data_IF_917663175175
#
_entry.id   IF_917663175175
#
_cell.length_a   1.000
_cell.length_b   1.000
_cell.length_c   1.000
_cell.angle_alpha   90.00
_cell.angle_beta   90.00
_cell.angle_gamma   90.00
#
_symmetry.space_group_name_H-M   'P 1'
#
loop_
_entity.id
_entity.type
_entity.pdbx_description
1 polymer ?
#
# COMPACT_ATOMS: atom_id res chain seq x y z
N UNK A 1 -8.36 -15.06 -49.02
CA UNK A 1 -9.52 -15.16 -48.17
C UNK A 1 -9.15 -16.19 -46.66
N UNK A 2 -9.04 -15.62 -45.59
CA UNK A 2 -9.21 -14.64 -45.00
C UNK A 2 -8.34 -14.73 -43.39
N UNK A 3 -7.17 -14.72 -43.23
CA UNK A 3 -7.18 -14.79 -41.13
C UNK A 3 -7.05 -13.08 -40.81
N UNK A 4 -7.93 -13.24 -40.18
CA UNK A 4 -8.61 -11.90 -38.83
C UNK A 4 -7.40 -11.49 -37.97
N UNK A 5 -7.12 -10.51 -38.34
CA UNK A 5 -6.30 -9.84 -37.13
C UNK A 5 -6.57 -9.40 -35.74
N UNK A 6 -6.11 -9.88 -35.03
CA UNK A 6 -5.98 -9.41 -33.34
C UNK A 6 -5.60 -7.85 -33.44
N UNK A 7 -6.19 -7.29 -32.85
CA UNK A 7 -5.87 -6.03 -32.47
C UNK A 7 -4.88 -5.64 -31.21
N UNK A 8 -4.07 -6.24 -30.98
CA UNK A 8 -3.10 -5.66 -30.09
C UNK A 8 -1.55 -6.20 -30.84
N UNK A 9 -0.82 -5.22 -31.08
CA UNK A 9 0.47 -5.10 -31.96
C UNK A 9 1.47 -4.72 -31.21
N UNK A 10 1.91 -6.07 -30.92
CA UNK A 10 3.16 -6.73 -29.75
C UNK A 10 3.59 -8.10 -30.59
N UNK A 11 4.85 -7.53 -31.18
CA UNK A 11 5.27 -8.67 -31.96
C UNK A 11 6.91 -8.12 -31.91
N UNK A 12 7.55 -7.68 -30.76
CA UNK A 12 9.01 -7.80 -30.42
C UNK A 12 9.12 -9.72 -30.16
N UNK A 13 10.33 -9.92 -30.55
CA UNK A 13 10.65 -11.53 -30.30
C UNK A 13 10.17 -12.84 -30.87
N UNK A 14 9.87 -12.30 -32.12
CA UNK A 14 10.17 -14.00 -33.31
C UNK A 14 10.74 -13.61 -34.28
N UNK A 15 11.75 -13.97 -34.32
CA UNK A 15 13.38 -14.73 -35.40
C UNK A 15 14.48 -14.37 -34.69
N UNK A 16 15.26 -15.50 -34.29
CA UNK A 16 16.58 -15.31 -34.05
C UNK A 16 17.44 -15.88 -35.08
N UNK A 17 18.31 -15.49 -35.53
CA UNK A 17 19.23 -16.17 -36.38
C UNK A 17 20.13 -16.75 -36.02
N UNK A 18 20.45 -18.30 -36.88
CA UNK A 18 21.05 -19.13 -36.68
C UNK A 18 22.83 -18.32 -36.06
N UNK A 19 23.53 -19.08 -35.17
CA UNK A 19 24.75 -18.22 -35.04
C UNK A 19 25.02 -17.13 -33.60
N UNK A 20 24.02 -17.51 -32.69
CA UNK A 20 24.08 -15.75 -31.68
C UNK A 20 24.83 -17.02 -30.43
N UNK A 21 26.09 -16.66 -29.98
CA UNK A 21 26.46 -16.68 -28.52
C UNK A 21 26.61 -16.08 -27.67
N UNK A 22 25.85 -16.73 -26.26
CA UNK A 22 25.21 -15.33 -25.32
C UNK A 22 27.15 -15.03 -24.68
N UNK A 23 26.98 -13.84 -24.02
CA UNK A 23 28.31 -13.04 -23.61
C UNK A 23 28.14 -13.78 -22.22
N UNK A 24 27.96 -15.51 -22.28
CA UNK A 24 28.58 -15.90 -20.78
C UNK A 24 29.46 -17.25 -21.10
N UNK A 25 30.01 -16.83 -22.85
CA UNK A 25 31.31 -18.14 -22.58
C UNK A 25 32.42 -17.37 -23.03
N UNK A 26 32.72 -16.46 -22.40
CA UNK A 26 33.82 -15.16 -22.68
C UNK A 26 34.54 -14.91 -21.98
N UNK A 27 34.33 -15.81 -20.33
CA UNK A 27 35.15 -14.94 -18.67
C UNK A 27 35.80 -16.56 -18.28
N UNK A 28 37.29 -16.64 -18.30
CA UNK A 28 37.62 -18.03 -18.08
C UNK A 28 37.44 -17.63 -16.35
N UNK A 29 37.36 -18.98 -15.32
CA UNK A 29 38.10 -19.13 -14.40
C UNK A 29 39.23 -18.65 -13.64
N UNK A 30 38.97 -18.05 -12.98
CA UNK A 30 40.14 -17.99 -11.44
C UNK A 30 39.74 -17.78 -10.18
N UNK A 31 39.77 -18.83 -9.18
CA UNK A 31 39.10 -18.65 -7.97
C UNK A 31 39.78 -17.96 -7.37
N UNK A 32 38.93 -17.14 -5.88
CA UNK A 32 39.63 -16.33 -4.85
C UNK A 32 38.60 -16.71 -3.88
N UNK A 33 38.99 -17.37 -3.01
CA UNK A 33 39.58 -16.70 -1.16
C UNK A 33 37.70 -16.21 -1.00
N UNK A 34 37.20 -17.40 -0.31
CA UNK A 34 35.91 -17.35 0.58
C UNK A 34 35.80 -15.76 1.56
N UNK A 35 34.76 -14.97 1.96
CA UNK A 35 34.43 -14.43 2.98
C UNK A 35 32.89 -14.19 3.57
N UNK A 36 32.98 -14.58 4.84
CA UNK A 36 31.52 -14.62 5.58
C UNK A 36 30.52 -13.54 5.44
N UNK A 37 29.60 -14.40 5.66
CA UNK A 37 28.14 -13.54 5.71
C UNK A 37 28.62 -12.36 7.04
N UNK A 38 27.73 -11.28 6.62
CA UNK A 38 27.17 -10.45 7.58
C UNK A 38 26.26 -9.50 6.69
N UNK A 39 24.95 -9.05 7.03
CA UNK A 39 23.58 -8.18 7.16
C UNK A 39 22.71 -7.84 6.12
N UNK A 40 21.83 -8.81 6.41
CA UNK A 40 20.64 -7.88 6.02
C UNK A 40 19.89 -7.32 5.58
N UNK A 41 19.85 -6.01 4.24
CA UNK A 41 18.75 -4.96 4.52
C UNK A 41 17.83 -5.09 4.80
N UNK A 42 17.54 -4.37 5.96
CA UNK A 42 16.28 -3.77 6.79
C UNK A 42 15.54 -2.47 5.85
N UNK A 43 14.66 -2.85 5.21
CA UNK A 43 13.83 -1.33 5.25
C UNK A 43 12.74 -1.18 6.26
N UNK A 44 13.58 -0.21 7.27
CA UNK A 44 12.22 0.72 8.12
C UNK A 44 13.18 2.13 8.51
N UNK A 45 12.13 2.82 8.25
CA UNK A 45 12.46 4.73 8.81
C UNK A 45 12.93 4.52 10.27
N UNK A 46 14.51 4.63 10.32
CA UNK A 46 14.96 4.81 11.16
C UNK A 46 15.11 6.40 11.44
N UNK A 47 15.26 7.39 12.42
CA UNK A 47 16.20 8.96 12.36
C UNK A 47 17.50 8.32 12.51
N UNK A 48 18.29 8.17 11.03
CA UNK A 48 19.80 8.61 11.40
C UNK A 48 20.65 8.67 12.69
N UNK A 49 20.55 8.17 13.83
CA UNK A 49 21.46 8.57 14.78
C UNK A 49 22.84 7.85 14.06
N UNK A 50 23.29 9.14 13.55
CA UNK A 50 25.21 9.10 13.07
C UNK A 50 26.24 8.57 14.23
N UNK A 51 26.21 7.75 14.80
CA UNK A 51 27.31 7.28 15.44
C UNK A 51 28.24 6.93 14.62
N UNK A 52 29.33 7.82 14.70
CA UNK A 52 31.10 7.22 14.00
C UNK A 52 30.82 7.06 12.59
N UNK A 53 29.44 7.10 11.73
CA UNK A 53 29.88 6.92 10.42
C UNK A 53 29.44 8.60 9.74
N UNK A 54 29.16 9.22 10.70
CA UNK A 54 29.04 10.69 9.69
C UNK A 54 30.19 11.08 8.88
N UNK A 55 31.95 10.69 9.44
CA UNK A 55 33.17 10.86 9.01
C UNK A 55 32.86 10.14 7.31
N UNK A 56 32.27 8.93 7.16
CA UNK A 56 32.13 8.68 5.68
C UNK A 56 31.79 9.78 4.36
N UNK A 57 30.00 10.27 5.11
CA UNK A 57 29.64 10.73 4.87
C UNK A 57 29.70 11.90 4.12
N UNK A 58 30.85 12.76 4.23
CA UNK A 58 31.33 14.07 3.42
C UNK A 58 32.63 14.09 3.13
N UNK A 59 33.02 12.75 3.12
CA UNK A 59 34.36 12.36 2.74
C UNK A 59 34.30 13.13 1.36
N UNK A 60 33.46 12.55 -0.40
CA UNK A 60 33.75 13.62 -1.82
C UNK A 60 34.19 14.89 -1.08
N UNK A 61 33.22 15.93 -0.33
CA UNK A 61 33.38 17.25 -0.02
C UNK A 61 34.50 17.25 0.12
N UNK A 62 35.37 16.44 1.27
CA UNK A 62 36.60 16.92 1.92
C UNK A 62 37.68 16.61 0.81
N UNK A 63 37.36 15.76 0.02
CA UNK A 63 38.14 15.50 -0.75
C UNK A 63 38.51 16.15 -2.33
N UNK A 64 37.98 16.74 -2.66
CA UNK A 64 37.52 18.57 -3.65
C UNK A 64 36.78 19.68 -2.81
N UNK A 65 37.93 19.80 -1.76
CA UNK A 65 37.70 21.10 -0.83
C UNK A 65 38.76 21.93 -1.45
N UNK A 66 38.50 23.31 -2.25
CA UNK A 66 39.07 23.93 -2.52
C UNK A 66 40.56 24.44 -1.99
N UNK A 67 41.89 24.26 -2.50
CA UNK A 67 43.29 24.52 -1.59
C UNK A 67 43.07 25.64 -0.58
N UNK A 68 42.39 27.06 -1.07
CA UNK A 68 42.71 28.03 -0.24
C UNK A 68 41.20 28.54 0.48
N UNK A 69 40.46 27.55 0.01
CA UNK A 69 39.34 27.81 1.09
C UNK A 69 39.20 27.21 2.30
N UNK A 70 39.16 28.34 3.16
CA UNK A 70 39.00 26.94 4.95
C UNK A 70 37.97 26.30 4.88
N UNK A 71 38.25 24.62 5.21
CA UNK A 71 37.33 23.15 5.23
C UNK A 71 35.93 24.11 5.20
N UNK A 72 34.99 23.55 4.01
CA UNK A 72 33.36 24.13 4.24
C UNK A 72 33.13 23.08 5.46
N UNK A 73 32.97 23.76 6.64
CA UNK A 73 32.50 22.79 7.61
C UNK A 73 30.85 23.21 7.92
N UNK A 74 30.48 21.32 7.28
CA UNK A 74 28.75 21.39 7.19
C UNK A 74 28.37 20.63 8.50
N UNK A 75 27.59 21.12 8.84
CA UNK A 75 26.86 21.04 10.79
C UNK A 75 25.76 19.54 10.03
N UNK A 76 26.17 18.54 10.28
CA UNK A 76 25.47 17.56 10.30
C UNK A 76 23.90 17.49 10.65
N UNK A 77 23.90 17.88 11.83
CA UNK A 77 22.93 17.83 12.70
C UNK A 77 21.99 18.75 11.92
N UNK A 78 22.14 20.15 11.69
CA UNK A 78 21.48 21.65 10.91
C UNK A 78 21.00 20.70 9.35
N UNK A 79 22.29 19.78 8.48
CA UNK A 79 21.62 19.24 7.23
C UNK A 79 20.20 18.11 7.59
N UNK A 80 20.73 17.53 8.75
CA UNK A 80 19.12 16.74 8.88
C UNK A 80 18.00 17.24 9.37
N UNK A 81 17.90 18.18 9.82
CA UNK A 81 16.28 19.44 9.68
C UNK A 81 16.12 20.16 9.22
N UNK A 82 16.87 19.80 7.68
CA UNK A 82 15.72 20.26 6.39
C UNK A 82 14.68 19.05 6.20
N UNK A 83 13.74 19.86 6.07
CA UNK A 83 12.15 19.28 5.77
C UNK A 83 12.52 18.42 4.57
N UNK A 84 12.09 17.01 4.83
CA UNK A 84 11.87 15.71 3.74
C UNK A 84 11.26 16.50 2.59
N UNK A 85 10.18 17.89 2.37
CA UNK A 85 9.10 18.64 1.51
C UNK A 85 9.93 19.34 1.06
N UNK A 86 10.68 19.71 1.61
CA UNK A 86 12.10 20.89 0.73
C UNK A 86 13.17 20.29 0.43
N UNK A 87 13.49 18.72 0.41
CA UNK A 87 14.38 18.22 -0.21
C UNK A 87 13.94 17.56 -2.04
N UNK A 88 12.66 17.15 -1.73
CA UNK A 88 11.98 16.81 -3.10
C UNK A 88 10.15 17.61 -3.03
N UNK A 89 10.26 18.33 -3.99
CA UNK A 89 9.13 18.76 -4.15
C UNK A 89 7.93 17.98 -4.84
N UNK A 90 7.77 16.50 -4.31
CA UNK A 90 6.76 15.97 -4.48
C UNK A 90 6.69 15.13 -2.97
N UNK A 91 5.31 14.58 -2.45
CA UNK A 91 4.75 14.80 -1.15
C UNK A 91 3.77 14.44 -1.45
N UNK A 92 3.52 12.93 -0.27
CA UNK A 92 2.04 13.03 -0.16
C UNK A 92 1.64 13.59 1.17
N UNK A 93 0.23 13.75 1.07
CA UNK A 93 -0.45 14.19 2.46
C UNK A 93 -1.69 13.29 3.00
N UNK A 94 -1.14 12.59 4.28
CA UNK A 94 -2.11 12.32 4.49
C UNK A 94 -3.15 12.53 5.95
N UNK A 95 -4.26 12.80 5.67
CA UNK A 95 -5.15 13.56 6.82
C UNK A 95 -5.70 12.35 7.78
N UNK A 96 -5.03 12.83 8.93
CA UNK A 96 -5.35 11.56 10.06
C UNK A 96 -6.86 12.09 10.64
N UNK A 97 -7.60 13.19 10.34
CA UNK A 97 -9.00 13.53 10.63
C UNK A 97 -9.80 12.72 9.98
N UNK A 98 -9.46 12.88 8.41
CA UNK A 98 -9.81 12.09 7.41
C UNK A 98 -9.94 10.42 7.82
N UNK A 99 -9.13 10.33 8.44
CA UNK A 99 -8.37 8.73 9.17
C UNK A 99 -9.58 8.21 10.20
N UNK A 100 -9.78 9.29 11.08
CA UNK A 100 -10.67 9.42 12.32
C UNK A 100 -11.77 9.19 12.11
N UNK A 101 -12.54 10.44 11.14
CA UNK A 101 -13.91 10.16 10.71
C UNK A 101 -14.13 8.92 10.30
N UNK A 102 -13.51 8.08 8.89
CA UNK A 102 -13.77 7.04 8.78
C UNK A 102 -13.74 5.85 9.77
N UNK A 103 -13.10 5.64 10.58
CA UNK A 103 -12.97 4.76 11.85
C UNK A 103 -14.40 4.94 12.62
N UNK A 104 -14.45 6.33 12.76
CA UNK A 104 -15.69 6.72 13.73
C UNK A 104 -17.03 6.51 12.60
N UNK A 105 -16.76 6.38 11.60
CA UNK A 105 -18.36 6.00 10.81
C UNK A 105 -18.64 4.53 10.60
N UNK A 106 -17.12 4.06 10.51
CA UNK A 106 -17.56 2.48 10.65
C UNK A 106 -17.81 1.58 11.85
N UNK A 107 -17.39 2.57 13.17
CA UNK A 107 -17.84 2.01 14.30
C UNK A 107 -19.13 2.49 14.91
N UNK A 108 -19.85 3.28 14.19
CA UNK A 108 -20.69 3.45 14.40
C UNK A 108 -21.78 3.03 13.43
N UNK A 109 -21.56 2.47 12.05
CA UNK A 109 -21.86 1.45 11.18
C UNK A 109 -22.21 0.20 11.62
N UNK A 110 -20.95 -0.62 12.56
CA UNK A 110 -20.94 -1.66 12.61
C UNK A 110 -22.01 -1.74 14.21
N UNK A 111 -22.48 -0.81 14.83
CA UNK A 111 -23.14 -1.33 16.43
C UNK A 111 -21.99 -1.52 17.79
N UNK A 112 -23.18 -1.08 18.79
CA UNK A 112 -22.43 -1.36 19.74
C UNK A 112 -22.54 -3.00 19.79
N UNK A 113 -21.26 -3.70 20.11
CA UNK A 113 -20.91 -5.16 20.40
C UNK A 113 -20.60 -5.60 19.58
N UNK A 114 -19.97 -5.11 17.98
CA UNK A 114 -19.33 -5.79 17.08
C UNK A 114 -17.90 -4.57 17.20
N UNK A 115 -16.36 -5.92 17.37
CA UNK A 115 -15.04 -5.49 17.11
C UNK A 115 -15.30 -4.84 16.12
N UNK A 116 -13.76 -3.75 15.62
CA UNK A 116 -13.08 -3.39 14.61
C UNK A 116 -12.10 -3.94 14.62
N UNK A 117 -11.36 -4.65 13.82
CA UNK A 117 -9.79 -4.64 13.28
C UNK A 117 -9.39 -3.94 12.11
N UNK A 118 -8.77 -2.50 12.31
CA UNK A 118 -8.22 -2.04 11.63
C UNK A 118 -6.92 -2.58 10.52
N UNK A 119 -7.25 -3.23 9.41
CA UNK A 119 -5.77 -3.52 8.49
C UNK A 119 -5.44 -2.47 7.97
N UNK A 120 -4.43 -2.36 8.44
CA UNK A 120 -3.09 -1.18 7.88
C UNK A 120 -1.73 -2.08 7.43
N UNK A 121 -1.67 -3.45 6.83
CA UNK A 121 -0.81 -3.87 6.07
C UNK A 121 -0.45 -2.96 4.89
N UNK A 122 0.71 -3.37 4.15
CA UNK A 122 1.51 -2.87 3.46
C UNK A 122 1.58 -1.10 3.20
N UNK A 123 2.27 -1.24 4.71
CA UNK A 123 2.22 0.35 5.30
C UNK A 123 1.25 1.35 5.02
N UNK A 124 -0.14 0.72 5.90
CA UNK A 124 -1.43 1.24 5.69
C UNK A 124 -1.72 1.83 4.35
N UNK A 125 -1.72 0.87 3.33
CA UNK A 125 -2.08 0.90 2.61
C UNK A 125 -1.23 2.44 1.66
N UNK A 126 -0.29 2.60 1.72
CA UNK A 126 0.36 3.74 1.44
C UNK A 126 0.36 5.12 2.46
N UNK A 127 -0.22 5.06 3.47
CA UNK A 127 -0.45 5.88 4.24
C UNK A 127 0.25 5.90 5.39
N UNK A 128 1.47 5.14 5.92
CA UNK A 128 2.31 5.15 6.84
C UNK A 128 1.32 4.06 8.27
N UNK A 129 1.93 3.19 8.50
CA UNK A 129 1.29 2.31 9.09
C UNK A 129 0.84 2.87 10.49
N UNK A 130 2.33 2.95 11.38
CA UNK A 130 1.97 3.26 12.23
C UNK A 130 1.35 4.50 13.08
N UNK A 131 1.24 5.43 12.35
CA UNK A 131 0.40 6.52 12.64
C UNK A 131 -1.14 6.50 12.23
N UNK A 132 -1.20 5.93 11.11
CA UNK A 132 -2.43 4.99 10.92
C UNK A 132 -3.71 4.58 11.96
N UNK A 133 -2.43 3.21 12.39
CA UNK A 133 -2.88 2.50 13.36
C UNK A 133 -3.08 3.22 14.89
N UNK A 134 -2.16 4.10 15.31
CA UNK A 134 -2.54 4.82 16.09
C UNK A 134 -3.99 5.69 16.00
N UNK A 135 -3.86 6.23 14.92
CA UNK A 135 -5.47 6.98 14.83
C UNK A 135 -6.44 6.00 15.14
N UNK A 136 -6.53 5.23 14.13
CA UNK A 136 -7.74 4.05 14.50
C UNK A 136 -7.80 3.74 15.62
N UNK A 137 -6.97 3.07 16.55
CA UNK A 137 -7.22 3.05 17.90
C UNK A 137 -7.60 4.01 18.71
N UNK A 138 -7.44 5.06 18.61
CA UNK A 138 -7.80 6.04 19.62
C UNK A 138 -9.36 6.46 18.91
N UNK A 139 -9.69 6.24 17.96
CA UNK A 139 -11.16 6.21 16.25
C UNK A 139 -11.95 4.99 17.57
N UNK A 140 -11.74 3.89 18.20
CA UNK A 140 -12.59 3.05 18.09
C UNK A 140 -12.15 2.00 17.69
N UNK A 141 -10.77 1.50 17.09
CA UNK A 141 -10.39 0.16 16.37
C UNK A 141 -10.07 -0.79 17.93
N UNK A 142 -10.19 -2.25 17.84
CA UNK A 142 -10.00 -2.60 19.15
C UNK A 142 -8.69 -3.57 18.51
N UNK A 143 -8.47 -3.98 17.34
CA UNK A 143 -7.28 -5.40 17.14
C UNK A 143 -6.75 -4.11 15.64
N UNK A 144 -5.59 -4.73 14.97
CA UNK A 144 -4.96 -4.52 13.90
C UNK A 144 -4.47 -5.63 13.46
N UNK A 145 -4.63 -5.31 11.62
CA UNK A 145 -4.41 -6.49 10.93
C UNK A 145 -3.47 -6.08 9.98
N UNK A 146 -2.20 -6.89 9.91
CA UNK A 146 -1.17 -7.10 8.81
C UNK A 146 -1.03 -8.31 8.04
N UNK A 147 0.20 -7.85 7.19
CA UNK A 147 0.50 -8.86 5.94
C UNK A 147 1.49 -9.59 6.33
N UNK A 148 2.52 -9.20 7.37
CA UNK A 148 3.91 -9.43 7.73
C UNK A 148 3.91 -9.71 8.99
N UNK A 149 5.00 -10.50 9.40
CA UNK A 149 5.60 -10.36 10.81
C UNK A 149 6.37 -8.88 10.87
N UNK A 150 7.13 -8.51 10.04
CA UNK A 150 7.98 -6.94 9.96
C UNK A 150 7.01 -6.22 10.10
N UNK A 151 5.80 -6.01 9.72
CA UNK A 151 4.86 -4.79 9.50
C UNK A 151 4.24 -5.08 11.01
N UNK A 152 3.99 -6.19 11.60
CA UNK A 152 4.21 -6.32 13.00
C UNK A 152 4.22 -5.65 13.79
N UNK A 153 6.11 -6.50 13.77
CA UNK A 153 7.05 -5.67 14.56
C UNK A 153 7.52 -4.03 14.41
N UNK A 154 7.06 -3.73 13.21
CA UNK A 154 7.08 -1.93 13.17
C UNK A 154 5.97 -1.48 13.94
N UNK A 155 5.00 -1.58 14.15
CA UNK A 155 3.93 -1.41 15.16
C UNK A 155 4.48 -1.66 16.42
N UNK A 156 4.80 -2.73 16.76
CA UNK A 156 5.43 -2.99 18.38
C UNK A 156 6.12 -2.14 18.64
N UNK A 157 7.54 -2.06 17.63
CA UNK A 157 8.68 -1.11 18.27
C UNK A 157 7.83 0.59 17.90
N UNK A 158 6.83 0.97 17.25
CA UNK A 158 6.34 2.31 17.88
C UNK A 158 5.52 2.34 18.80
N UNK A 159 5.56 1.26 19.81
CA UNK A 159 4.54 1.24 21.43
C UNK A 159 3.25 1.08 20.65
N UNK A 160 2.81 0.33 19.72
CA UNK A 160 0.97 -0.24 19.96
C UNK A 160 1.16 -1.51 20.35
N UNK A 161 0.73 -1.38 21.62
CA UNK A 161 0.32 -2.92 22.27
C UNK A 161 -1.33 -3.36 22.09
N UNK A 162 -1.74 -2.88 21.56
CA UNK A 162 -3.03 -3.15 21.09
C UNK A 162 -2.70 -4.70 20.32
N UNK A 163 -3.74 -5.67 20.55
CA UNK A 163 -3.98 -6.70 19.69
C UNK A 163 -2.96 -7.81 17.61
N UNK A 164 -2.44 -7.61 17.92
CA UNK A 164 -2.12 -7.49 16.02
C UNK A 164 -2.12 -9.07 15.94
N UNK A 165 -2.94 -9.11 14.43
CA UNK A 165 -3.05 -10.10 13.49
C UNK A 165 -2.30 -10.26 12.44
N UNK A 166 -1.43 -11.30 12.05
CA UNK A 166 -1.05 -11.27 10.90
C UNK A 166 -1.83 -12.44 10.34
N UNK A 167 -2.40 -11.43 9.26
CA UNK A 167 -3.18 -12.30 8.32
C UNK A 167 -3.17 -13.48 7.54
N UNK A 168 -1.57 -13.89 7.46
CA UNK A 168 -1.42 -15.34 6.82
C UNK A 168 -0.82 -15.63 7.98
N UNK A 169 -0.26 -17.45 7.51
CA UNK A 169 0.69 -18.14 8.37
C UNK A 169 1.79 -17.88 7.60
N UNK A 170 2.81 -17.00 9.01
CA UNK A 170 4.58 -16.91 8.64
C UNK A 170 4.90 -17.86 8.47
N UNK A 171 6.30 -17.83 8.46
CA UNK A 171 7.30 -19.38 7.86
C UNK A 171 7.56 -19.86 9.33
N UNK A 172 8.29 -20.48 9.70
CA UNK A 172 8.32 -21.67 11.05
C UNK A 172 9.50 -20.81 11.93
N UNK A 173 10.42 -20.30 10.99
CA UNK A 173 11.71 -19.30 11.14
C UNK A 173 11.36 -17.93 11.75
N UNK A 174 9.77 -17.67 11.99
CA UNK A 174 9.33 -16.17 12.68
C UNK A 174 8.78 -16.72 13.95
N UNK A 175 8.63 -17.84 14.09
CA UNK A 175 7.71 -18.24 15.39
C UNK A 175 8.67 -17.57 16.33
N UNK A 176 9.69 -17.42 16.95
CA UNK A 176 10.32 -16.75 18.11
C UNK A 176 10.19 -14.83 18.10
N UNK A 177 10.13 -14.20 16.62
CA UNK A 177 9.26 -13.40 17.11
C UNK A 177 7.87 -12.81 17.38
N UNK A 178 7.09 -14.14 17.00
CA UNK A 178 5.69 -13.89 16.98
C UNK A 178 5.61 -13.93 18.41
N UNK A 179 6.40 -14.72 19.00
CA UNK A 179 6.09 -14.92 20.94
C UNK A 179 6.75 -13.77 21.65
N UNK A 180 7.81 -13.00 20.76
CA UNK A 180 8.71 -12.38 21.78
C UNK A 180 7.59 -11.04 21.54
N UNK A 181 7.32 -10.65 20.29
CA UNK A 181 6.43 -9.43 19.88
C UNK A 181 5.39 -9.87 20.43
N UNK A 182 4.76 -10.74 20.86
CA UNK A 182 3.12 -11.16 21.13
C UNK A 182 2.22 -10.55 19.84
N UNK A 183 2.71 -11.25 18.83
CA UNK A 183 2.17 -11.40 17.46
C UNK A 183 1.22 -12.52 17.35
N UNK A 184 -0.15 -12.39 17.19
CA UNK A 184 -0.60 -13.74 16.69
C UNK A 184 -0.65 -14.07 15.25
N UNK A 185 -0.49 -15.35 14.74
CA UNK A 185 -0.67 -15.38 13.19
C UNK A 185 -2.39 -16.03 13.47
N UNK A 186 -2.43 -15.96 11.67
CA UNK A 186 -3.27 -16.76 11.51
C UNK A 186 -2.55 -18.23 10.96
N UNK A 187 -3.15 -19.26 11.20
CA UNK A 187 -2.50 -20.54 11.43
C UNK A 187 -3.69 -21.19 10.82
N UNK A 188 -3.63 -22.44 9.74
CA UNK A 188 -4.18 -23.22 8.93
C UNK A 188 -3.28 -24.70 8.53
N UNK A 189 -1.82 -24.68 8.95
CA UNK A 189 -0.87 -25.97 8.70
C UNK A 189 -1.24 -26.91 10.29
N UNK A 190 -1.29 -27.84 10.26
CA UNK A 190 -0.83 -28.69 11.38
C UNK A 190 0.57 -28.34 12.34
N UNK A 191 1.35 -28.85 10.63
CA UNK A 191 2.99 -28.78 11.27
C UNK A 191 3.18 -27.23 11.92
N UNK A 192 3.07 -26.37 11.55
CA UNK A 192 3.54 -25.37 11.73
C UNK A 192 2.57 -24.80 13.49
N UNK A 193 1.42 -25.19 13.63
CA UNK A 193 0.33 -25.39 15.19
C UNK A 193 1.47 -26.02 15.58
N UNK A 194 1.78 -27.11 15.73
CA UNK A 194 2.79 -27.92 16.20
C UNK A 194 4.25 -27.31 16.80
N UNK A 195 4.97 -26.75 15.71
CA UNK A 195 6.25 -26.26 15.88
C UNK A 195 5.91 -24.76 16.84
N UNK A 196 4.58 -24.50 16.82
CA UNK A 196 4.23 -22.84 17.68
C UNK A 196 3.77 -23.28 18.83
N UNK A 197 2.87 -24.50 19.28
CA UNK A 197 2.61 -24.74 20.48
C UNK A 197 3.93 -25.14 21.54
N UNK A 198 4.65 -26.18 20.14
CA UNK A 198 6.11 -26.13 21.32
C UNK A 198 7.17 -25.32 21.85
N UNK A 199 7.17 -24.82 21.12
CA UNK A 199 8.18 -23.26 21.29
C UNK A 199 7.65 -22.47 22.28
N UNK A 200 6.08 -22.14 22.78
CA UNK A 200 5.52 -21.31 23.46
C UNK A 200 5.60 -22.19 24.50
N UNK A 201 5.16 -23.87 24.69
CA UNK A 201 5.70 -24.57 26.11
C UNK A 201 7.40 -24.40 26.34
N UNK A 202 7.78 -24.25 25.40
CA UNK A 202 9.57 -24.05 25.81
C UNK A 202 9.84 -22.81 27.03
N UNK A 203 8.81 -21.63 26.70
CA UNK A 203 9.11 -20.30 26.83
C UNK A 203 8.06 -20.34 27.99
N UNK A 204 7.31 -21.46 28.12
CA UNK A 204 5.99 -21.14 29.51
C UNK A 204 5.39 -19.80 29.06
N UNK A 205 4.82 -20.00 28.05
CA UNK A 205 3.85 -19.02 27.35
C UNK A 205 2.87 -19.89 26.55
N UNK A 206 1.40 -18.76 26.42
CA UNK A 206 0.54 -19.17 25.45
C UNK A 206 0.79 -19.11 24.13
N UNK A 207 0.28 -19.80 23.02
CA UNK A 207 0.42 -19.55 21.76
C UNK A 207 -0.98 -19.22 21.20
N UNK A 208 -1.35 -17.51 21.44
CA UNK A 208 -2.63 -17.48 20.96
C UNK A 208 -2.16 -17.10 18.70
N UNK A 209 -3.77 -17.82 18.31
CA UNK A 209 -3.78 -17.83 17.12
C UNK A 209 -5.31 -17.32 16.62
N UNK A 210 -5.39 -17.33 15.55
CA UNK A 210 -6.75 -17.51 15.02
C UNK A 210 -6.81 -18.20 13.73
N UNK A 211 -7.80 -19.37 13.22
CA UNK A 211 -8.27 -19.99 12.35
C UNK A 211 -8.54 -19.63 11.10
N UNK A 212 -7.90 -19.67 10.32
CA UNK A 212 -8.59 -18.99 9.11
C UNK A 212 -9.14 -20.33 8.33
N UNK A 213 -10.19 -20.09 7.61
CA UNK A 213 -10.95 -20.93 7.37
C UNK A 213 -11.36 -20.64 5.38
N UNK A 214 -10.88 -21.71 4.24
CA UNK A 214 -11.12 -21.46 2.97
C UNK A 214 -12.42 -22.13 2.76
N UNK A 215 -13.19 -21.26 2.45
CA UNK A 215 -14.73 -21.58 2.33
C UNK A 215 -14.82 -20.98 0.44
N UNK A 216 -13.88 -20.26 -0.55
CA UNK A 216 -13.98 -20.49 -1.56
C UNK A 216 -13.23 -19.42 -2.33
N UNK A 217 -12.48 -18.35 -1.14
CA UNK A 217 -11.30 -17.65 -1.60
C UNK A 217 -10.28 -18.57 -2.53
N UNK A 218 -9.96 -19.92 -1.88
CA UNK A 218 -8.88 -20.43 -2.52
C UNK A 218 -7.56 -19.68 -2.21
N UNK A 219 -7.37 -19.09 -1.26
CA UNK A 219 -6.34 -18.09 -0.95
C UNK A 219 -5.08 -18.97 0.21
N UNK A 220 -5.91 -19.12 1.35
CA UNK A 220 -5.24 -19.23 2.49
C UNK A 220 -6.30 -20.37 3.25
N UNK A 221 -5.67 -20.98 4.24
CA UNK A 221 -7.10 -21.75 5.03
C UNK A 221 -7.47 -23.27 5.26
N UNK A 222 -7.64 -23.71 6.63
CA UNK A 222 -8.39 -25.05 6.29
C UNK A 222 -9.56 -24.93 5.15
N UNK A 223 -9.65 -26.00 4.81
CA UNK A 223 -11.06 -26.56 3.85
C UNK A 223 -12.35 -26.28 5.24
N UNK A 224 -13.38 -25.71 4.37
CA UNK A 224 -14.19 -24.95 5.53
C UNK A 224 -15.16 -26.35 6.19
N UNK A 225 -14.67 -27.88 5.48
CA UNK A 225 -15.19 -29.34 5.71
C UNK A 225 -14.22 -29.86 6.43
N UNK A 226 -13.18 -29.74 6.75
CA UNK A 226 -11.59 -30.49 7.03
C UNK A 226 -11.34 -29.62 8.60
N UNK A 227 -12.20 -28.56 9.03
CA UNK A 227 -11.88 -28.27 10.23
C UNK A 227 -11.95 -28.52 11.20
N UNK A 228 -12.37 -29.54 11.51
CA UNK A 228 -12.59 -30.44 12.73
C UNK A 228 -11.24 -31.24 12.98
N UNK A 229 -11.65 -32.01 11.65
CA UNK A 229 -10.12 -32.63 11.42
C UNK A 229 -8.65 -32.24 11.76
N UNK A 230 -8.52 -30.57 11.41
CA UNK A 230 -7.31 -29.90 11.55
C UNK A 230 -7.41 -30.15 13.01
N UNK A 231 -8.43 -29.42 13.59
CA UNK A 231 -8.23 -29.58 14.99
C UNK A 231 -8.24 -30.58 15.90
N UNK A 232 -8.84 -31.89 15.33
CA UNK A 232 -8.21 -32.89 16.21
C UNK A 232 -6.74 -33.01 15.95
N UNK A 233 -5.77 -32.98 15.12
CA UNK A 233 -4.84 -32.88 15.15
C UNK A 233 -3.82 -32.01 15.52
N UNK A 234 -4.85 -30.82 16.63
CA UNK A 234 -3.65 -29.64 17.18
C UNK A 234 -4.09 -29.73 18.78
N UNK A 235 -5.45 -29.70 18.79
CA UNK A 235 -5.91 -29.86 20.53
C UNK A 235 -5.78 -30.35 21.49
N UNK A 236 -4.13 -30.91 21.26
CA UNK A 236 -3.90 -32.11 22.00
C UNK A 236 -2.59 -30.86 22.83
N UNK A 237 -2.48 -29.53 22.28
CA UNK A 237 -1.44 -28.86 22.82
C UNK A 237 -1.76 -28.21 23.60
N UNK A 238 -1.89 -28.36 24.89
CA UNK A 238 -2.54 -27.46 25.61
C UNK A 238 -1.46 -25.76 25.89
N UNK A 239 -0.38 -24.95 25.16
CA UNK A 239 -0.04 -23.98 24.95
C UNK A 239 -0.99 -22.77 23.54
N UNK A 240 -1.54 -24.11 22.53
CA UNK A 240 -2.48 -23.39 21.99
C UNK A 240 -3.68 -22.90 22.42
N UNK A 241 -3.87 -21.59 21.93
CA UNK A 241 -5.10 -20.61 22.38
C UNK A 241 -5.82 -20.27 21.24
N UNK A 242 -6.69 -20.62 20.57
CA UNK A 242 -7.85 -20.42 19.90
C UNK A 242 -8.58 -19.18 19.87
N UNK A 243 -8.17 -17.92 19.84
CA UNK A 243 -8.49 -17.01 19.78
C UNK A 243 -9.74 -16.34 19.26
N UNK A 244 -9.55 -17.13 17.86
CA UNK A 244 -10.61 -16.10 16.85
C UNK A 244 -10.63 -17.66 15.68
N UNK A 245 -11.86 -17.14 14.65
CA UNK A 245 -12.06 -18.34 13.69
C UNK A 245 -12.53 -17.14 12.16
N UNK A 246 -11.84 -17.20 11.24
CA UNK A 246 -12.47 -16.33 9.96
C UNK A 246 -12.12 -17.02 8.57
N UNK A 247 -12.59 -16.21 7.90
CA UNK A 247 -13.08 -16.68 7.00
C UNK A 247 -12.56 -15.35 5.53
N UNK A 248 -12.25 -15.23 4.46
CA UNK A 248 -12.35 -14.31 3.78
C UNK A 248 -13.21 -14.35 2.03
N UNK A 249 -14.58 -13.56 2.06
CA UNK A 249 -15.14 -12.97 0.99
C UNK A 249 -14.31 -12.79 -0.40
N UNK A 250 -14.83 -13.03 -1.27
CA UNK A 250 -14.23 -12.93 -2.61
C UNK A 250 -14.93 -12.40 -3.88
N UNK A 251 -16.53 -11.84 -3.62
CA UNK A 251 -17.20 -11.05 -3.97
C UNK A 251 -18.07 -10.35 -3.53
N UNK A 252 -17.72 -10.16 -2.16
CA UNK A 252 -18.50 -8.95 -1.06
C UNK A 252 -18.68 -7.83 -2.03
N UNK A 253 -18.44 -7.14 -2.96
CA UNK A 253 -17.55 -6.16 -3.36
C UNK A 253 -18.37 -6.15 -5.20
N UNK A 254 -19.01 -7.21 -5.52
CA UNK A 254 -19.54 -7.55 -6.32
C UNK A 254 -20.57 -7.42 -6.35
N UNK A 255 -21.63 -7.54 -7.79
CA UNK A 255 -22.97 -7.01 -7.61
C UNK A 255 -24.04 -8.35 -8.04
N UNK A 256 -23.18 -9.72 -8.36
CA UNK A 256 -23.66 -10.44 -8.21
C UNK A 256 -23.16 -11.44 -6.84
N UNK A 257 -24.24 -12.00 -6.12
CA UNK A 257 -24.01 -12.59 -4.69
C UNK A 257 -24.04 -13.84 -4.16
N UNK A 258 -24.21 -15.03 -5.26
CA UNK A 258 -24.01 -16.26 -5.58
C UNK A 258 -23.18 -16.96 -4.74
N UNK A 259 -21.54 -16.71 -4.98
CA UNK A 259 -20.57 -17.05 -4.64
C UNK A 259 -20.26 -16.57 -2.91
N UNK A 260 -21.37 -15.39 -2.81
CA UNK A 260 -20.73 -14.19 -1.28
C UNK A 260 -21.71 -15.65 -0.41
N UNK A 261 -22.74 -15.85 -0.96
CA UNK A 261 -24.24 -16.28 -0.09
C UNK A 261 -23.53 -18.02 0.27
N UNK A 262 -22.59 -18.95 -0.85
CA UNK A 262 -22.05 -19.73 -0.53
C UNK A 262 -20.80 -19.73 0.18
N UNK A 263 -19.96 -19.17 0.25
CA UNK A 263 -19.26 -18.85 1.00
C UNK A 263 -19.64 -18.43 2.27
N UNK A 264 -20.90 -17.61 3.03
CA UNK A 264 -21.61 -17.61 4.26
C UNK A 264 -21.63 -19.20 4.97
N UNK A 265 -22.68 -19.31 3.69
CA UNK A 265 -23.23 -20.99 4.54
C UNK A 265 -21.92 -21.65 4.85
N UNK A 266 -21.03 -21.87 3.81
CA UNK A 266 -20.06 -22.60 4.43
C UNK A 266 -19.20 -22.82 5.89
N UNK A 267 -19.07 -21.21 5.78
CA UNK A 267 -18.04 -20.46 7.04
C UNK A 267 -19.29 -20.77 8.56
N UNK A 268 -20.62 -20.84 8.46
CA UNK A 268 -21.29 -21.01 9.15
C UNK A 268 -21.84 -22.52 9.85
N UNK A 269 -21.22 -23.44 8.88
CA UNK A 269 -21.39 -24.83 8.47
C UNK A 269 -19.74 -25.33 9.56
N UNK A 270 -18.90 -24.45 9.22
CA UNK A 270 -17.75 -25.04 9.68
C UNK A 270 -17.56 -24.64 11.14
N UNK A 271 -18.00 -23.09 11.48
CA UNK A 271 -18.38 -22.67 12.99
C UNK A 271 -19.25 -23.87 13.70
N UNK A 272 -20.56 -24.43 13.08
CA UNK A 272 -21.78 -24.96 13.80
C UNK A 272 -20.83 -26.62 13.96
N UNK A 273 -19.74 -26.73 13.38
CA UNK A 273 -19.23 -28.28 13.48
C UNK A 273 -18.14 -28.26 14.23
N UNK A 274 -17.45 -26.99 14.50
CA UNK A 274 -16.40 -26.90 15.85
C UNK A 274 -17.27 -26.74 17.40
N UNK A 275 -18.16 -26.50 17.04
CA UNK A 275 -19.11 -26.28 18.14
C UNK A 275 -20.07 -27.72 18.50
N UNK A 276 -20.34 -28.53 17.36
CA UNK A 276 -20.20 -29.81 18.00
C UNK A 276 -19.88 -30.49 18.68
N UNK A 277 -18.38 -30.32 18.18
CA UNK A 277 -17.19 -30.95 18.21
C UNK A 277 -16.34 -30.83 19.66
N UNK A 278 -17.44 -29.34 20.34
CA UNK A 278 -16.51 -29.46 21.65
C UNK A 278 -15.49 -28.34 21.47
N UNK A 279 -15.48 -27.61 20.59
CA UNK A 279 -14.32 -26.64 20.43
C UNK A 279 -15.31 -25.10 20.63
N UNK A 280 -14.61 -24.19 21.30
CA UNK A 280 -15.28 -22.89 20.90
C UNK A 280 -14.53 -22.10 20.05
N UNK A 281 -14.73 -21.67 18.80
CA UNK A 281 -14.38 -20.84 17.77
C UNK A 281 -13.84 -19.94 18.01
N UNK A 282 -14.04 -18.75 18.98
CA UNK A 282 -13.56 -17.60 19.84
C UNK A 282 -14.30 -16.27 19.04
N UNK A 283 -13.36 -15.82 18.78
CA UNK A 283 -13.71 -14.54 17.90
C UNK A 283 -14.10 -14.41 16.37
N UNK A 284 -15.20 -14.62 15.74
CA UNK A 284 -15.91 -15.36 14.70
C UNK A 284 -15.63 -13.89 13.91
N UNK A 285 -14.90 -13.88 12.72
CA UNK A 285 -15.22 -12.61 11.96
C UNK A 285 -14.99 -12.96 10.48
N UNK A 286 -15.44 -11.97 9.93
CA UNK A 286 -15.46 -12.60 8.22
C UNK A 286 -15.17 -11.47 7.53
N UNK A 287 -16.43 -10.54 7.42
CA UNK A 287 -16.46 -8.98 6.84
C UNK A 287 -15.25 -8.13 6.34
N UNK A 288 -14.94 -7.76 5.23
CA UNK A 288 -13.89 -6.92 4.51
C UNK A 288 -14.43 -5.55 4.21
N UNK A 289 -14.01 -4.64 4.24
CA UNK A 289 -14.74 -3.62 3.87
C UNK A 289 -15.57 -3.28 2.96
N UNK A 290 -16.14 -4.20 2.05
CA UNK A 290 -17.37 -4.23 1.37
C UNK A 290 -18.46 -4.90 2.28
N UNK A 291 -17.97 -6.20 2.56
CA UNK A 291 -19.27 -6.84 3.75
C UNK A 291 -19.48 -6.24 4.85
N UNK A 292 -18.41 -5.30 5.56
CA UNK A 292 -18.41 -4.43 6.45
C UNK A 292 -19.97 -3.20 6.71
N UNK A 293 -19.62 -3.16 5.10
CA UNK A 293 -20.40 -1.61 4.87
C UNK A 293 -22.38 -2.27 4.37
N UNK A 294 -22.08 -3.19 3.43
CA UNK A 294 -23.17 -4.00 2.99
C UNK A 294 -24.06 -4.74 3.18
N UNK A 295 -23.59 -6.16 4.23
CA UNK A 295 -24.07 -6.62 5.20
C UNK A 295 -24.35 -6.98 6.59
N UNK A 296 -24.96 -6.61 7.39
CA UNK A 296 -24.84 -6.42 8.50
C UNK A 296 -24.92 -7.61 8.91
N UNK A 297 -25.56 -8.82 8.36
CA UNK A 297 -25.47 -10.16 8.55
C UNK A 297 -24.37 -11.30 9.06
N UNK A 298 -23.01 -11.29 8.23
CA UNK A 298 -21.81 -11.65 8.77
C UNK A 298 -21.06 -10.04 8.98
N UNK A 299 -21.39 -9.33 10.10
CA UNK A 299 -20.17 -9.13 11.09
C UNK A 299 -19.85 -9.74 12.27
N UNK A 300 -20.79 -10.66 13.14
CA UNK A 300 -20.43 -11.40 13.29
C UNK A 300 -19.64 -10.61 14.87
N UNK A 301 -18.49 -11.31 15.43
CA UNK A 301 -17.88 -10.67 16.39
C UNK A 301 -16.75 -9.49 16.47
N UNK A 302 -16.05 -9.42 15.24
CA UNK A 302 -15.61 -8.34 14.85
C UNK A 302 -15.55 -8.48 13.28
N UNK A 303 -15.53 -6.94 13.12
CA UNK A 303 -15.17 -6.83 11.33
C UNK A 303 -13.73 -6.47 11.13
N UNK A 304 -13.59 -6.18 9.40
CA UNK A 304 -11.96 -6.46 9.30
C UNK A 304 -12.32 -4.90 8.22
N UNK A 305 -12.11 -3.66 8.15
CA UNK A 305 -11.98 -2.74 7.32
C UNK A 305 -10.76 -2.25 6.91
N UNK A 306 -10.49 -2.82 5.65
CA UNK A 306 -8.60 -2.39 5.28
C UNK A 306 -9.50 -0.57 4.46
N UNK A 307 -9.68 -1.00 3.82
CA UNK A 307 -9.57 0.42 2.18
C UNK A 307 -10.55 1.48 2.80
N UNK A 308 -11.84 0.89 3.61
CA UNK A 308 -12.47 2.07 3.86
C UNK A 308 -12.04 2.98 5.25
N UNK A 309 -11.04 2.35 5.61
CA UNK A 309 -10.55 3.02 6.45
C UNK A 309 -10.05 4.33 6.38
N UNK A 310 -9.51 4.37 5.00
CA UNK A 310 -8.63 5.42 4.07
C UNK A 310 -9.41 5.75 3.45
N UNK A 311 -10.64 6.41 3.41
CA UNK A 311 -11.52 6.62 2.88
C UNK A 311 -11.66 6.45 1.24
N UNK A 312 -11.51 5.29 0.79
CA UNK A 312 -11.49 4.55 -0.49
C UNK A 312 -12.70 3.79 -0.43
N UNK A 313 -13.98 3.41 -1.21
CA UNK A 313 -15.09 2.86 -1.53
C UNK A 313 -14.81 1.20 -2.09
N UNK A 314 -14.92 0.29 -1.89
CA UNK A 314 -14.26 -1.31 -2.08
C UNK A 314 -15.54 -1.60 -3.63
N UNK A 315 -16.49 -0.70 -3.51
CA UNK A 315 -17.49 -1.03 -5.05
C UNK A 315 -18.44 0.36 -4.89
N UNK A 316 -19.41 0.36 -6.03
CA UNK A 316 -20.39 1.51 -6.39
C UNK A 316 -21.10 1.78 -5.50
N UNK A 317 -22.10 0.64 -4.83
CA UNK A 317 -22.85 0.40 -4.04
C UNK A 317 -22.65 1.01 -2.53
N UNK A 318 -21.46 1.08 -2.25
CA UNK A 318 -21.14 1.71 -0.97
C UNK A 318 -21.10 3.01 -0.59
N UNK A 319 -20.99 4.14 -1.65
CA UNK A 319 -20.76 5.44 -1.76
C UNK A 319 -22.25 5.89 -1.10
N UNK A 320 -22.95 5.00 -1.10
CA UNK A 320 -24.65 6.02 -0.61
C UNK A 320 -24.92 5.58 0.63
N UNK A 321 -24.15 4.62 1.30
CA UNK A 321 -24.55 3.44 2.38
C UNK A 321 -23.20 4.45 3.74
N UNK A 322 -22.50 5.05 3.53
CA UNK A 322 -21.48 5.67 4.33
C UNK A 322 -20.74 7.11 3.91
N UNK A 323 -20.90 7.77 4.69
CA UNK A 323 -19.60 8.46 4.39
C UNK A 323 -18.33 8.43 4.84
N UNK A 324 -17.31 8.19 3.98
CA UNK A 324 -16.27 8.16 3.93
C UNK A 324 -15.14 9.19 3.66
N UNK A 325 -14.35 9.47 3.88
CA UNK A 325 -13.34 11.08 3.15
C UNK A 325 -11.87 10.14 2.96
N UNK A 326 -11.61 10.65 1.64
CA UNK A 326 -10.40 10.26 1.57
C UNK A 326 -9.41 10.54 2.05
N UNK A 327 -7.85 10.01 2.49
CA UNK A 327 -7.32 10.58 3.36
C UNK A 327 -5.94 11.07 2.93
N UNK A 328 -5.89 10.74 1.59
CA UNK A 328 -4.64 10.59 0.75
C UNK A 328 -4.79 11.63 0.27
N UNK A 329 -3.81 12.21 -0.19
CA UNK A 329 -3.71 13.51 -1.24
C UNK A 329 -2.25 13.45 -1.85
N UNK A 330 -1.49 13.76 -3.07
CA UNK A 330 -0.61 13.67 -4.08
C UNK A 330 -0.17 15.50 -4.76
N UNK A 331 1.08 15.79 -4.28
CA UNK A 331 1.04 17.02 -4.46
C UNK A 331 3.01 17.11 -4.95
N UNK A 332 2.89 18.23 -5.73
CA UNK A 332 4.14 18.19 -5.99
C UNK A 332 4.12 20.17 -6.32
N UNK A 333 5.39 20.46 -7.08
CA UNK A 333 5.76 21.77 -7.23
C UNK A 333 6.30 21.81 -8.24
N UNK A 334 5.90 22.55 -9.12
CA UNK A 334 6.54 22.89 -10.66
C UNK A 334 7.92 23.35 -10.88
N UNK A 335 8.43 22.57 -11.42
CA UNK A 335 10.46 22.63 -11.70
C UNK A 335 10.73 23.27 -12.76
N UNK A 336 9.47 23.22 -13.98
CA UNK A 336 10.38 24.49 -15.01
C UNK A 336 9.00 24.54 -15.66
N UNK A 337 9.00 25.45 -16.64
CA UNK A 337 8.24 26.16 -17.51
C UNK A 337 8.76 26.64 -18.36
N UNK A 338 7.79 26.28 -20.05
CA UNK A 338 8.49 26.58 -21.08
C UNK A 338 7.39 26.46 -22.27
N UNK A 339 7.69 27.86 -22.80
CA UNK A 339 6.72 28.37 -23.97
C UNK A 339 6.69 27.17 -24.92
N UNK A 340 6.07 26.54 -25.63
CA UNK A 340 6.00 25.39 -26.92
C UNK A 340 5.94 25.86 -28.02
N UNK A 341 6.48 26.25 -28.73
CA UNK A 341 6.09 26.71 -30.24
C UNK A 341 5.09 25.18 -31.33
N UNK A 342 4.49 25.85 -31.89
CA UNK A 342 3.58 25.22 -32.43
C UNK A 342 4.31 23.88 -33.69
N UNK A 343 3.82 22.70 -33.21
CA UNK A 343 4.45 21.54 -33.88
C UNK A 343 5.88 21.10 -33.18
N UNK A 344 6.32 21.13 -31.92
CA UNK A 344 7.37 20.79 -30.96
C UNK A 344 6.81 19.74 -30.12
N UNK A 345 7.14 19.14 -30.04
CA UNK A 345 7.27 17.27 -29.16
C UNK A 345 7.23 17.65 -27.93
N UNK A 346 6.60 17.18 -26.34
CA UNK A 346 6.99 16.91 -25.26
C UNK A 346 7.09 15.52 -24.74
N UNK A 347 7.95 15.28 -24.19
CA UNK A 347 7.97 14.03 -23.92
C UNK A 347 8.61 12.93 -25.03
N UNK A 348 8.93 11.83 -24.15
CA UNK A 348 9.48 10.43 -25.20
C UNK A 348 8.32 10.22 -26.32
N UNK A 349 9.54 10.26 -27.67
CA UNK A 349 8.32 9.69 -28.32
C UNK A 349 7.15 10.70 -29.08
N UNK A 350 7.27 12.09 -29.13
CA UNK A 350 6.68 13.07 -29.48
C UNK A 350 5.58 12.96 -29.63
N UNK A 351 5.04 11.72 -28.14
CA UNK A 351 2.98 11.55 -28.95
C UNK A 351 2.22 12.91 -28.73
N UNK A 352 2.49 13.31 -27.75
CA UNK A 352 1.92 15.13 -27.85
C UNK A 352 2.64 16.38 -28.90
N UNK A 353 2.08 17.20 -28.76
CA UNK A 353 2.90 17.63 -30.42
C UNK A 353 1.83 19.10 -29.83
N UNK A 354 2.71 20.44 -29.59
CA UNK A 354 2.29 21.75 -29.00
C UNK A 354 1.06 22.32 -30.11
N UNK A 355 0.24 22.20 -30.00
CA UNK A 355 -0.62 23.01 -30.94
C UNK A 355 -0.61 24.70 -31.39
N UNK A 356 1.13 25.24 -30.19
CA UNK A 356 0.74 26.72 -30.18
C UNK A 356 -0.02 27.31 -29.54
N UNK A 357 0.82 28.46 -28.84
CA UNK A 357 0.20 29.19 -27.11
C UNK A 357 0.43 28.64 -26.22
N UNK A 358 0.73 27.40 -25.69
CA UNK A 358 0.94 26.49 -24.94
C UNK A 358 2.49 26.58 -23.95
N UNK A 359 1.73 26.93 -22.43
CA UNK A 359 2.94 26.42 -21.62
C UNK A 359 3.00 24.84 -20.87
N UNK A 360 4.01 24.49 -21.39
CA UNK A 360 4.35 23.21 -20.93
C UNK A 360 5.00 23.02 -19.69
N UNK A 361 4.35 22.71 -18.31
CA UNK A 361 5.00 23.02 -16.53
C UNK A 361 5.77 21.40 -16.41
N UNK A 362 6.41 21.14 -16.23
CA UNK A 362 6.93 20.07 -15.66
C UNK A 362 7.24 20.36 -13.99
N UNK A 363 6.92 18.43 -13.42
CA UNK A 363 6.94 18.09 -11.87
C UNK A 363 7.51 17.05 -11.62
N UNK A 364 8.35 16.99 -10.77
CA UNK A 364 9.19 16.08 -10.20
C UNK A 364 8.27 14.71 -10.04
N UNK A 365 7.27 14.01 -10.62
CA UNK A 365 6.43 13.14 -10.43
C UNK A 365 6.49 12.12 -11.50
N UNK A 366 6.81 11.20 -11.33
CA UNK A 366 6.91 9.38 -12.56
C UNK A 366 6.76 9.11 -12.04
N UNK A 367 6.61 7.77 -12.88
CA UNK A 367 6.45 6.52 -12.52
C UNK A 367 6.77 5.20 -11.65
N UNK A 368 8.11 6.05 -11.15
CA UNK A 368 9.11 5.08 -10.09
C UNK A 368 8.66 6.06 -8.71
N UNK A 369 7.53 7.02 -8.94
CA UNK A 369 6.91 7.49 -7.81
C UNK A 369 5.32 7.04 -7.63
N UNK A 370 5.01 5.79 -8.17
CA UNK A 370 3.61 5.55 -8.60
C UNK A 370 2.71 6.15 -9.47
N UNK A 371 3.22 7.17 -10.14
CA UNK A 371 2.13 8.01 -11.34
C UNK A 371 2.32 6.76 -12.29
N UNK A 372 1.36 5.94 -12.77
CA UNK A 372 1.26 4.68 -13.41
C UNK A 372 1.16 5.10 -14.93
N UNK A 373 2.40 4.72 -15.69
CA UNK A 373 2.52 5.65 -17.14
C UNK A 373 1.31 4.85 -18.17
N UNK A 374 0.80 4.32 -17.77
CA UNK A 374 -0.73 3.70 -18.71
C UNK A 374 -1.55 5.06 -18.49
N UNK A 375 -1.52 6.54 -17.66
CA UNK A 375 -1.89 6.95 -17.75
C UNK A 375 -1.52 8.47 -18.46
N UNK A 376 -0.82 8.33 -19.27
CA UNK A 376 -0.03 9.21 -20.28
C UNK A 376 -1.14 9.81 -21.16
N UNK A 377 -0.97 10.90 -21.38
CA UNK A 377 -2.42 11.95 -21.65
C UNK A 377 -3.63 11.30 -21.19
N UNK A 378 -3.42 10.83 -20.11
CA UNK A 378 -5.05 10.10 -19.75
C UNK A 378 -5.40 11.01 -18.77
N UNK A 379 -4.39 11.60 -17.80
CA UNK A 379 -5.27 12.39 -16.43
C UNK A 379 -4.76 13.74 -16.50
N UNK A 380 -5.58 14.05 -15.46
CA UNK A 380 -5.57 15.73 -15.21
C UNK A 380 -5.06 16.32 -14.11
N UNK A 381 -4.65 17.45 -13.78
CA UNK A 381 -4.06 17.46 -12.21
C UNK A 381 -4.71 18.63 -11.91
N UNK A 382 -4.71 19.22 -10.55
CA UNK A 382 -4.90 20.47 -10.39
C UNK A 382 -4.22 21.81 -9.99
N UNK A 383 -4.39 22.93 -10.67
CA UNK A 383 -3.59 24.20 -10.39
C UNK A 383 -4.43 25.19 -9.98
N UNK A 384 -3.92 25.99 -8.98
CA UNK A 384 -5.20 27.12 -8.39
C UNK A 384 -6.78 26.83 -8.64
N UNK A 385 -7.27 25.57 -8.42
CA UNK A 385 -8.64 25.10 -8.56
C UNK A 385 -8.95 25.21 -9.91
N UNK A 386 -8.02 24.96 -10.63
CA UNK A 386 -8.72 24.41 -11.79
C UNK A 386 -7.92 23.37 -12.29
N UNK A 387 -8.39 22.20 -13.28
CA UNK A 387 -8.11 21.39 -14.08
C UNK A 387 -7.16 21.26 -15.74
N UNK A 388 -5.60 20.87 -15.12
CA UNK A 388 -4.79 20.98 -16.78
C UNK A 388 -4.39 19.32 -17.05
N UNK A 389 -4.85 19.42 -18.28
CA UNK A 389 -4.29 18.03 -18.69
C UNK A 389 -2.87 17.48 -18.57
N UNK A 390 -2.33 16.45 -18.11
CA UNK A 390 -1.12 15.75 -18.17
C UNK A 390 -1.10 15.43 -19.46
N UNK A 391 0.76 15.54 -19.86
CA UNK A 391 0.51 15.30 -21.58
C UNK A 391 1.63 15.23 -21.76
N UNK A 392 2.23 14.90 -22.90
CA UNK A 392 3.34 13.38 -23.60
C UNK A 392 3.30 12.07 -22.70
N UNK A 393 4.60 11.42 -22.72
CA UNK A 393 4.66 10.20 -21.46
C UNK A 393 4.93 10.69 -20.47
N UNK A 394 4.17 10.05 -18.94
CA UNK A 394 4.83 10.01 -18.02
C UNK A 394 6.40 9.49 -17.73
N UNK A 395 7.35 9.99 -17.42
CA UNK A 395 8.64 9.61 -17.22
C UNK A 395 9.39 8.73 -15.70
N UNK A 396 9.99 8.16 -15.32
CA UNK A 396 10.57 7.53 -14.64
C UNK A 396 10.10 8.84 -13.32
N UNK A 397 10.72 10.06 -13.05
CA UNK A 397 11.05 10.85 -12.09
C UNK A 397 9.80 12.15 -12.65
N UNK A 398 9.57 11.99 -13.85
CA UNK A 398 8.93 13.70 -14.00
C UNK A 398 7.82 13.07 -15.00
N UNK A 399 6.59 14.31 -15.00
CA UNK A 399 6.03 14.37 -16.14
C UNK A 399 5.36 15.64 -16.51
N UNK A 400 4.95 15.91 -17.16
CA UNK A 400 4.10 17.67 -17.81
C UNK A 400 2.98 17.45 -17.97
N UNK A 401 2.69 18.86 -17.85
CA UNK A 401 0.88 19.38 -18.22
C UNK A 401 1.23 20.41 -18.74
N UNK A 402 0.02 20.15 -19.61
CA UNK A 402 -0.80 21.98 -20.38
C UNK A 402 -1.51 22.70 -19.81
N UNK A 403 -0.74 23.98 -20.11
CA UNK A 403 -1.37 25.49 -19.51
C UNK A 403 -1.98 25.86 -21.09
N UNK A 404 -2.88 26.38 -21.74
CA UNK A 404 -3.61 27.26 -22.58
C UNK A 404 -3.19 29.05 -22.43
N UNK A 405 -2.33 29.06 -22.74
CA UNK A 405 -1.99 31.12 -22.95
C UNK A 405 -2.57 31.75 -23.55
N UNK A 406 -3.64 31.02 -24.41
CA UNK A 406 -5.03 32.22 -25.26
C UNK A 406 -5.75 33.11 -24.56
N UNK A 407 -5.78 34.11 -24.98
CA UNK A 407 -6.04 35.38 -24.05
C UNK A 407 -8.03 35.18 -24.70
N UNK A 408 -8.66 34.27 -23.87
CA UNK A 408 -9.77 34.68 -23.78
C UNK A 408 -10.60 35.68 -22.84
N UNK A 409 -11.19 36.12 -23.88
CA UNK A 409 -11.77 38.04 -22.87
C UNK A 409 -12.36 38.00 -21.50
N UNK A 410 -12.99 36.40 -20.97
CA UNK A 410 -13.58 36.31 -19.76
C UNK A 410 -12.87 35.20 -18.36
N UNK A 411 -11.80 34.50 -19.11
CA UNK A 411 -11.19 33.75 -18.25
C UNK A 411 -9.70 34.20 -17.60
N UNK A 412 -10.40 33.83 -16.37
CA UNK A 412 -8.77 34.09 -15.31
C UNK A 412 -8.03 33.16 -15.82
N UNK A 413 -6.73 33.59 -16.26
CA UNK A 413 -5.64 32.97 -16.87
C UNK A 413 -4.93 32.82 -15.67
N UNK A 414 -4.59 31.13 -15.26
CA UNK A 414 -3.38 30.88 -14.70
C UNK A 414 -2.47 30.72 -15.64
N UNK A 415 -1.49 30.95 -14.55
CA UNK A 415 0.35 31.22 -15.30
C UNK A 415 1.08 30.62 -14.17
N UNK A 416 1.15 29.39 -14.29
CA UNK A 416 1.83 28.52 -13.42
C UNK A 416 3.14 29.02 -13.56
N UNK A 417 3.92 29.15 -12.49
CA UNK A 417 5.49 29.60 -12.56
C UNK A 417 6.01 28.27 -11.81
N UNK A 418 7.59 28.08 -11.65
CA UNK A 418 8.52 27.18 -11.01
C UNK A 418 8.42 27.12 -9.51
N UNK A 419 7.91 26.21 -9.02
CA UNK A 419 7.69 26.98 -7.71
C UNK A 419 6.22 26.03 -7.35
N UNK A 420 4.92 26.69 -7.95
CA UNK A 420 3.49 26.45 -8.36
C UNK A 420 3.38 25.47 -7.55
N UNK A 421 2.18 24.93 -6.55
CA UNK A 421 1.99 23.93 -5.97
C UNK A 421 0.61 23.04 -7.37
N UNK A 422 0.97 21.92 -7.31
CA UNK A 422 0.28 21.09 -8.13
C UNK A 422 -0.17 19.89 -7.53
N UNK A 423 -2.13 19.69 -7.54
CA UNK A 423 -2.43 18.53 -6.88
C UNK A 423 -2.30 17.61 -8.06
N UNK A 424 -1.75 16.32 -7.81
CA UNK A 424 -2.20 15.30 -8.49
C UNK A 424 -3.62 14.42 -8.21
N UNK A 425 -3.57 14.53 -6.84
CA UNK A 425 -4.91 13.48 -6.35
C UNK A 425 -4.98 13.72 -5.43
N UNK A 426 -6.04 14.42 -5.39
CA UNK A 426 -6.96 15.51 -4.29
C UNK A 426 -8.00 16.93 -4.65
N UNK A 427 -8.08 17.21 -3.55
CA UNK A 427 -9.62 18.61 -4.35
C UNK A 427 -8.82 19.58 -3.93
N UNK A 428 -9.51 21.11 -4.53
CA UNK A 428 -9.17 22.21 -4.57
C UNK A 428 -10.08 23.17 -5.02
N UNK A 429 -11.05 23.31 -4.24
CA UNK A 429 -12.11 24.42 -4.52
C UNK A 429 -13.07 23.14 -5.10
N UNK A 430 -13.88 23.42 -6.28
CA UNK A 430 -14.73 22.58 -6.64
C UNK A 430 -14.37 21.51 -7.97
N UNK A 431 -12.88 21.29 -8.04
CA UNK A 431 -12.09 20.51 -9.02
C UNK A 431 -11.28 19.13 -8.16
N UNK A 432 -11.92 18.73 -8.40
CA UNK A 432 -11.16 16.85 -7.85
C UNK A 432 -10.66 16.56 -8.87
N UNK A 433 -9.75 15.20 -8.57
CA UNK A 433 -8.87 14.29 -9.05
C UNK A 433 -8.77 13.12 -8.26
N UNK A 434 -9.66 12.50 -8.54
CA UNK A 434 -9.43 11.23 -7.73
C UNK A 434 -8.78 9.73 -7.85
N UNK A 435 -8.60 9.24 -6.97
CA UNK A 435 -7.44 7.75 -7.19
C UNK A 435 -8.85 6.96 -8.33
N UNK A 436 -9.70 6.71 -7.95
CA UNK A 436 -10.93 5.77 -8.60
C UNK A 436 -10.91 6.47 -9.90
N UNK A 437 -10.61 8.12 -10.66
CA UNK A 437 -10.53 8.25 -11.99
C UNK A 437 -9.39 7.78 -12.35
N UNK A 438 -8.02 7.43 -11.64
CA UNK A 438 -7.25 6.94 -12.16
C UNK A 438 -6.92 5.16 -12.74
N UNK A 439 -7.90 4.96 -11.08
CA UNK A 439 -7.93 3.06 -11.75
C UNK A 439 -8.91 2.68 -12.54
N UNK A 440 -9.99 3.67 -12.40
CA UNK A 440 -10.82 3.52 -14.08
C UNK A 440 -10.37 3.22 -15.16
N UNK A 441 -9.30 4.48 -15.52
CA UNK A 441 -8.45 4.76 -16.63
C UNK A 441 -7.70 3.57 -16.64
N UNK A 442 -7.03 2.85 -16.15
CA UNK A 442 -5.95 1.79 -16.45
C UNK A 442 -6.93 0.54 -16.11
N UNK A 443 -7.81 0.57 -15.81
CA UNK A 443 -8.79 -1.25 -15.53
C UNK A 443 -8.20 -1.49 -14.29
N UNK A 444 -7.29 -1.20 -13.21
CA UNK A 444 -7.08 -1.45 -12.01
C UNK A 444 -8.00 -0.97 -10.71
N UNK A 445 -7.73 -1.37 -9.77
CA UNK A 445 -8.65 -1.14 -8.30
C UNK A 445 -7.65 0.60 -7.54
N UNK A 446 -8.10 1.46 -7.13
CA UNK A 446 -7.74 2.98 -6.34
C UNK A 446 -6.24 2.01 -5.08
N UNK A 447 -6.59 1.16 -4.73
CA UNK A 447 -5.72 0.22 -3.66
C UNK A 447 -4.24 -0.51 -4.28
N UNK A 448 -4.36 -0.24 -5.35
CA UNK A 448 -2.84 -0.36 -5.87
C UNK A 448 -2.18 1.10 -6.44
N UNK A 449 -2.88 2.14 -6.64
CA UNK A 449 -2.64 3.37 -6.86
C UNK A 449 -2.12 4.16 -5.47
N UNK A 450 -2.44 4.26 -4.47
CA UNK A 450 -2.26 4.24 -3.27
C UNK A 450 -1.12 3.91 -2.90
N UNK A 451 -0.67 2.86 -3.00
CA UNK A 451 0.34 1.90 -2.60
C UNK A 451 1.96 2.60 -3.33
N UNK A 452 1.39 2.45 -4.46
CA UNK A 452 2.08 3.14 -5.38
C UNK A 452 2.86 4.41 -4.84
N UNK A 453 1.81 5.50 -4.82
CA UNK A 453 2.57 6.62 -4.51
C UNK A 453 3.17 6.77 -2.95
N UNK A 454 3.17 5.80 -2.19
CA UNK A 454 3.86 5.86 -0.64
C UNK A 454 5.53 5.19 -1.43
N UNK A 455 6.01 4.60 -2.15
CA UNK A 455 7.21 4.02 -2.36
C UNK A 455 8.61 5.01 -2.24
N UNK A 456 8.09 6.46 -2.65
CA UNK A 456 9.32 7.13 -2.99
C UNK A 456 8.96 8.41 -2.47
N UNK A 457 7.66 8.76 -2.04
CA UNK A 457 7.58 9.91 -1.55
C UNK A 457 7.06 10.19 0.09
N UNK A 458 8.35 11.83 -0.01
CA UNK A 458 7.69 11.93 1.21
C UNK A 458 6.21 11.89 1.89
N UNK A 459 6.06 11.74 3.05
CA UNK A 459 4.24 11.77 3.54
C UNK A 459 4.50 12.75 4.61
N UNK A 460 3.77 13.50 4.17
CA UNK A 460 3.36 14.78 5.47
C UNK A 460 2.07 14.22 6.20
N UNK A 461 1.76 14.45 7.80
CA UNK A 461 0.57 13.47 8.54
C UNK A 461 -0.12 15.09 8.61
N UNK A 462 -1.60 15.60 8.39
CA UNK A 462 -2.54 16.72 8.78
C UNK A 462 -3.44 16.35 9.68
#
# INVERSE_FOLDING_TARGET
MTAQDLPNGFTGFANRKPGFEPASASVGHTPVGGYTTAGGAALAGVPASYGSGAQGAFQYARDHARPDAGAANFDPDKLRLIPAVDRRWAWTEIDLNAVRHNMTALKQHVGHGVRVMAVVKADGYGHGAVRCAKTALNSGADYLGVATVNEAIELREALVNAPILVLSQPPDEAIPLLLAYKVMPSVYAPDFAIRYAEAADAFGIRAPYHLAVNTGMNRIGVRHDEVVEFLSQVSFHRALDLVGTFTHFATADAAETLDFHIQTKRFLEAIQAMRVAGVDPGIIHAANSAATIRYPDVHFDMVRPGIALYGLHPCPETRTMIDLRPALSVHARVTDTRLVPMSEGVSYGMNYRSPGSVKICTIPVGYADGLRRGLSGRTDFIVAGQRFRQVGNICMDQCMFEVDMRIYGTRRRIDPQIGDEVILVGRQGDSVVTLDDMANTLGTIHYELAIGFAQRMPRVYV
#
